data_IF_859192966462
#
_entry.id   IF_859192966462
#
_cell.length_a   1.000
_cell.length_b   1.000
_cell.length_c   1.000
_cell.angle_alpha   90.00
_cell.angle_beta   90.00
_cell.angle_gamma   90.00
#
_symmetry.space_group_name_H-M   'P 1'
#
loop_
_entity.id
_entity.type
_entity.pdbx_description
1 polymer ?
#
# COMPACT_ATOMS: atom_id res chain seq x y z
N UNK A 1 10.96 -21.06 2.66
CA UNK A 1 11.44 -19.88 2.44
C UNK A 1 11.72 -18.98 1.69
N UNK A 2 12.55 -19.48 0.12
CA UNK A 2 11.68 -18.66 -0.88
C UNK A 2 10.38 -18.11 -1.04
N UNK A 3 9.62 -18.65 -1.42
CA UNK A 3 8.16 -18.57 -1.77
C UNK A 3 7.33 -17.74 -1.06
N UNK A 4 7.76 -17.57 0.83
CA UNK A 4 7.52 -16.60 1.50
C UNK A 4 7.78 -15.30 1.33
N UNK A 5 9.42 -15.32 1.23
CA UNK A 5 10.05 -13.90 1.11
C UNK A 5 9.75 -13.35 -0.30
N UNK A 6 9.21 -13.95 -1.38
CA UNK A 6 8.50 -13.57 -2.69
C UNK A 6 7.19 -13.07 -2.54
N UNK A 7 6.01 -13.55 -1.92
CA UNK A 7 4.95 -13.16 -1.40
C UNK A 7 5.15 -11.58 -0.39
N UNK A 8 6.08 -11.94 0.53
CA UNK A 8 6.02 -10.47 1.17
C UNK A 8 6.79 -9.27 0.52
N UNK A 9 7.57 -9.60 -0.61
CA UNK A 9 7.53 -8.40 -1.66
C UNK A 9 6.68 -8.18 -2.68
N UNK A 10 6.16 -9.29 -3.31
CA UNK A 10 4.53 -8.81 -3.50
C UNK A 10 3.66 -8.17 -3.02
N UNK A 11 3.61 -8.72 -1.85
CA UNK A 11 2.50 -7.57 -1.13
C UNK A 11 3.25 -6.07 -0.91
N UNK A 12 4.52 -6.12 -0.54
CA UNK A 12 5.41 -4.81 -0.48
C UNK A 12 5.05 -3.99 -2.07
N UNK A 13 5.03 -4.60 -3.23
CA UNK A 13 4.70 -3.72 -4.27
C UNK A 13 3.45 -3.08 -4.57
N UNK A 14 2.29 -4.39 -4.12
CA UNK A 14 0.86 -3.90 -3.53
C UNK A 14 0.12 -2.58 -2.76
N UNK A 15 1.04 -2.82 -1.35
CA UNK A 15 0.84 -2.02 -1.00
C UNK A 15 1.21 -0.69 -1.09
N UNK A 16 2.56 -0.73 -1.73
CA UNK A 16 3.33 1.13 -2.60
C UNK A 16 2.26 1.50 -3.58
N UNK A 17 1.78 0.36 -4.43
CA UNK A 17 0.76 0.80 -5.65
C UNK A 17 -0.64 1.54 -5.45
N UNK A 18 -1.20 1.03 -3.71
CA UNK A 18 -2.26 1.53 -3.33
C UNK A 18 -1.99 2.75 -2.33
N UNK A 19 -1.30 2.65 -2.10
CA UNK A 19 -1.05 4.07 -1.44
C UNK A 19 -0.53 5.23 -2.55
N UNK A 20 -0.49 5.01 -3.26
CA UNK A 20 0.64 5.95 -4.69
C UNK A 20 -1.15 6.11 -5.60
N UNK A 21 -1.77 5.03 -5.55
CA UNK A 21 -2.73 5.69 -6.61
C UNK A 21 -3.53 6.49 -6.43
N UNK A 22 -4.10 7.01 -5.14
CA UNK A 22 -4.55 7.90 -4.94
C UNK A 22 -4.33 9.33 -5.52
N UNK A 23 -2.73 9.57 -5.51
CA UNK A 23 -2.35 10.45 -5.83
C UNK A 23 -2.52 10.65 -7.38
N UNK A 24 -2.65 9.62 -7.74
CA UNK A 24 -2.10 9.69 -9.99
C UNK A 24 -4.17 9.42 -10.63
N UNK A 25 -4.68 9.14 -9.13
CA UNK A 25 -6.22 8.99 -9.99
C UNK A 25 -6.91 10.77 -9.68
N UNK A 26 -6.27 11.55 -8.83
CA UNK A 26 -6.81 12.64 -8.47
C UNK A 26 -7.77 13.18 -9.16
N UNK A 27 -7.55 13.36 -10.63
CA UNK A 27 -8.47 14.34 -11.63
C UNK A 27 -10.42 13.36 -11.11
N UNK A 28 -10.01 12.14 -11.35
CA UNK A 28 -11.71 11.28 -11.35
C UNK A 28 -12.75 11.98 -10.32
N UNK A 29 -12.42 12.55 -9.86
CA UNK A 29 -12.86 12.94 -8.49
C UNK A 29 -14.52 13.83 -8.75
N UNK A 30 -15.78 12.93 -8.47
CA UNK A 30 -16.84 13.94 -8.70
C UNK A 30 -17.25 14.87 -7.46
N UNK A 31 -16.71 14.52 -6.45
CA UNK A 31 -16.97 15.57 -5.23
C UNK A 31 -15.67 15.53 -4.25
N UNK A 32 -15.61 16.71 -3.97
CA UNK A 32 -13.87 17.06 -3.66
C UNK A 32 -13.80 16.89 -2.18
N UNK A 33 -14.38 17.30 -1.11
CA UNK A 33 -14.38 16.71 -0.19
C UNK A 33 -14.31 15.18 0.40
N UNK A 34 -15.12 14.22 -0.26
CA UNK A 34 -14.95 13.18 0.19
C UNK A 34 -13.96 12.41 -0.65
N UNK A 35 -13.48 13.00 -2.00
CA UNK A 35 -12.02 12.33 -2.44
C UNK A 35 -10.80 12.71 -1.49
N UNK A 36 -10.60 13.78 -0.45
CA UNK A 36 -9.39 14.24 0.31
C UNK A 36 -9.20 13.21 1.18
N UNK A 37 -10.64 12.88 1.74
CA UNK A 37 -10.73 11.98 3.19
C UNK A 37 -10.35 10.52 2.86
N UNK A 38 -11.28 10.36 1.57
CA UNK A 38 -10.82 8.60 0.97
C UNK A 38 -9.42 8.76 0.25
N UNK A 39 -8.52 9.40 -0.11
CA UNK A 39 -7.62 9.81 -0.60
C UNK A 39 -6.20 9.29 0.39
N UNK A 40 -6.67 9.95 1.73
CA UNK A 40 -5.95 10.19 3.15
C UNK A 40 -5.63 8.64 3.35
N UNK A 41 -7.09 7.96 3.56
CA UNK A 41 -7.82 7.03 4.20
C UNK A 41 -6.20 5.76 3.50
N UNK A 42 -7.02 5.48 1.86
CA UNK A 42 -6.18 4.88 1.06
C UNK A 42 -4.36 4.78 1.17
N UNK A 43 -3.97 6.16 1.26
CA UNK A 43 -2.66 6.28 1.34
C UNK A 43 -1.95 5.51 2.58
N UNK A 44 -2.62 5.71 3.85
CA UNK A 44 -2.34 5.41 4.95
C UNK A 44 -2.72 3.83 5.30
N UNK A 45 -3.37 2.91 4.65
CA UNK A 45 -3.76 1.66 4.47
C UNK A 45 -2.71 1.43 3.53
N UNK A 46 -2.39 1.68 2.53
CA UNK A 46 -1.54 1.20 1.49
C UNK A 46 0.03 1.10 2.23
N UNK A 47 0.45 2.65 2.79
CA UNK A 47 1.48 2.49 3.60
C UNK A 47 1.84 1.84 4.62
N UNK A 48 0.74 1.24 5.45
CA UNK A 48 0.39 0.37 6.54
C UNK A 48 0.76 -1.22 6.35
N UNK A 49 0.21 -1.29 4.94
CA UNK A 49 0.05 -2.45 4.27
C UNK A 49 1.81 -2.89 4.37
N UNK A 50 2.43 -2.01 2.92
CA UNK A 50 4.10 -1.92 2.83
C UNK A 50 4.60 -2.40 4.05
N UNK A 51 4.72 -1.36 5.00
CA UNK A 51 5.47 -1.64 6.27
C UNK A 51 5.22 -3.02 7.17
N UNK A 52 3.77 -3.59 7.14
CA UNK A 52 3.79 -5.12 7.66
C UNK A 52 4.37 -5.76 6.54
N UNK A 53 4.61 -5.85 5.42
CA UNK A 53 5.11 -6.87 4.74
C UNK A 53 6.29 -6.74 4.38
N UNK A 54 7.46 -5.40 4.89
CA UNK A 54 8.61 -5.16 5.27
C UNK A 54 8.69 -6.26 6.64
N UNK A 55 8.35 -5.81 7.40
CA UNK A 55 8.57 -6.41 8.60
C UNK A 55 8.52 -8.00 8.87
N UNK A 56 7.24 -8.08 8.07
CA UNK A 56 7.53 -9.75 7.69
C UNK A 56 8.18 -10.58 6.75
N UNK A 57 8.74 -9.53 5.94
CA UNK A 57 9.94 -10.04 5.10
C UNK A 57 10.92 -10.24 5.75
N UNK A 58 11.32 -9.48 6.64
CA UNK A 58 12.50 -8.91 7.59
C UNK A 58 12.41 -10.85 8.71
N UNK A 59 11.51 -10.71 9.19
CA UNK A 59 11.12 -12.08 10.27
C UNK A 59 11.24 -13.28 9.74
N UNK A 60 11.07 -13.42 8.15
CA UNK A 60 10.98 -14.75 7.09
C UNK A 60 12.26 -15.04 7.32
N UNK A 61 13.19 -13.92 7.21
CA UNK A 61 14.58 -13.92 6.69
C UNK A 61 15.65 -14.60 8.07
N UNK A 62 15.00 -14.81 9.64
CA UNK A 62 15.60 -14.69 10.64
C UNK A 62 15.22 -16.53 10.90
#
# INVERSE_FOLDING_TARGET
MKLISILYVLIFILGAFVAIAPWSFVPVCINPMRCWDTRTVETILGATISVMSLIGGFKSLE
#
